data_IF_578482968580
#
_entry.id   IF_578482968580
#
_cell.length_a   1.000
_cell.length_b   1.000
_cell.length_c   1.000
_cell.angle_alpha   90.00
_cell.angle_beta   90.00
_cell.angle_gamma   90.00
#
_symmetry.space_group_name_H-M   'P 1'
#
loop_
_entity.id
_entity.type
_entity.pdbx_description
1 polymer ?
#
# COMPACT_ATOMS: atom_id res chain seq x y z
N UNK A 1 19.22 0.74 -34.78
CA UNK A 1 19.42 -0.23 -34.37
C UNK A 1 18.85 0.07 -32.61
N UNK A 2 16.99 0.27 -32.90
CA UNK A 2 16.28 0.46 -32.15
C UNK A 2 15.07 -0.04 -31.98
N UNK A 3 14.45 -0.21 -32.95
CA UNK A 3 12.62 -1.50 -32.96
C UNK A 3 13.09 -2.67 -32.62
N UNK A 4 13.82 -3.02 -32.34
CA UNK A 4 13.86 -4.63 -31.74
C UNK A 4 14.22 -4.69 -30.38
N UNK A 5 14.86 -4.27 -29.76
CA UNK A 5 14.69 -3.93 -27.94
C UNK A 5 13.58 -3.70 -27.23
N UNK A 6 13.07 -2.36 -28.30
CA UNK A 6 11.37 -1.81 -27.94
C UNK A 6 10.63 -3.01 -28.06
N UNK A 7 10.55 -3.57 -28.60
CA UNK A 7 9.78 -5.28 -29.27
C UNK A 7 9.88 -6.17 -28.22
N UNK A 8 10.88 -5.91 -28.00
CA UNK A 8 11.55 -6.81 -26.37
C UNK A 8 11.24 -6.79 -25.33
N UNK A 9 11.42 -5.51 -24.95
CA UNK A 9 11.09 -4.54 -23.93
C UNK A 9 9.68 -4.19 -23.40
N UNK A 10 9.08 -4.00 -24.23
CA UNK A 10 7.05 -4.22 -24.09
C UNK A 10 6.95 -5.53 -23.97
N UNK A 11 7.55 -6.89 -24.76
CA UNK A 11 6.99 -8.25 -24.26
C UNK A 11 7.37 -8.64 -22.97
N UNK A 12 8.36 -8.22 -22.34
CA UNK A 12 8.80 -8.36 -21.16
C UNK A 12 8.16 -7.52 -20.44
N UNK A 13 7.72 -6.44 -20.35
CA UNK A 13 6.69 -5.47 -19.57
C UNK A 13 5.26 -6.28 -19.22
N UNK A 14 4.77 -6.74 -20.28
CA UNK A 14 3.36 -7.74 -20.85
C UNK A 14 3.73 -9.09 -19.73
N UNK A 15 4.92 -9.86 -19.82
CA UNK A 15 5.05 -11.23 -19.28
C UNK A 15 5.14 -10.91 -17.72
N UNK A 16 6.00 -9.68 -17.06
CA UNK A 16 6.45 -9.41 -15.87
C UNK A 16 4.82 -9.48 -14.76
N UNK A 17 3.91 -9.24 -15.45
CA UNK A 17 2.41 -8.94 -15.02
C UNK A 17 2.01 -10.12 -14.33
N UNK A 18 1.74 -11.31 -15.04
CA UNK A 18 1.51 -12.77 -14.99
C UNK A 18 3.17 -13.07 -13.46
N UNK A 19 4.01 -12.68 -13.11
CA UNK A 19 4.81 -12.74 -12.37
C UNK A 19 4.98 -11.80 -11.03
N UNK A 20 4.25 -10.77 -11.01
CA UNK A 20 4.29 -9.85 -9.86
C UNK A 20 3.46 -10.84 -8.68
N UNK A 21 4.58 -11.03 -7.60
CA UNK A 21 4.63 -12.16 -6.57
C UNK A 21 3.27 -11.63 -5.77
N UNK A 22 2.65 -10.51 -6.15
CA UNK A 22 1.40 -9.67 -4.92
C UNK A 22 0.27 -9.04 -5.84
N UNK A 23 -0.53 -8.90 -5.77
CA UNK A 23 -2.11 -8.39 -5.85
C UNK A 23 -2.19 -6.74 -4.94
N UNK A 24 -2.68 -6.10 -5.56
CA UNK A 24 -3.08 -5.25 -4.81
C UNK A 24 -4.68 -5.18 -4.38
N UNK A 25 -4.59 -4.69 -2.65
CA UNK A 25 -5.65 -5.07 -2.17
C UNK A 25 -6.55 -4.32 -2.45
N UNK A 26 -7.69 -4.06 -2.37
CA UNK A 26 -9.21 -3.01 -2.33
C UNK A 26 -9.90 -3.42 -1.37
N UNK A 27 -10.81 -2.14 -1.61
CA UNK A 27 -11.95 -2.07 -0.62
C UNK A 27 -13.58 -2.09 -1.19
N UNK A 28 -14.07 -2.85 -1.46
CA UNK A 28 -15.71 -2.80 -2.30
C UNK A 28 -16.24 -2.92 -1.29
N UNK A 29 -17.78 -2.20 -1.04
CA UNK A 29 -19.10 -1.94 -0.32
C UNK A 29 -20.04 -2.57 -1.45
N UNK A 30 -20.95 -3.28 -0.65
CA UNK A 30 -21.99 -3.99 -0.72
C UNK A 30 -22.92 -3.11 -1.37
N UNK A 31 -24.07 -2.96 -2.38
CA UNK A 31 -24.80 -1.80 -3.04
C UNK A 31 -24.78 -0.50 -2.68
N UNK A 32 -25.68 -0.48 -1.76
CA UNK A 32 -25.71 1.03 -0.76
C UNK A 32 -24.42 1.77 0.07
N UNK A 33 -23.71 0.67 0.81
CA UNK A 33 -22.61 1.28 1.80
C UNK A 33 -21.69 1.98 0.96
N UNK A 34 -21.03 3.11 1.46
CA UNK A 34 -20.27 3.99 0.76
C UNK A 34 -18.83 3.63 1.71
N UNK A 35 -17.72 3.32 0.73
CA UNK A 35 -16.12 3.24 1.05
C UNK A 35 -15.85 4.71 2.34
N UNK A 36 -16.48 5.50 2.52
CA UNK A 36 -15.72 6.34 2.94
C UNK A 36 -16.37 6.51 4.83
N UNK A 37 -17.48 5.18 4.46
CA UNK A 37 -18.56 5.11 5.70
C UNK A 37 -17.43 3.61 6.66
N UNK A 38 -16.52 2.70 6.11
CA UNK A 38 -15.59 2.22 6.55
C UNK A 38 -15.21 2.26 7.58
N UNK A 39 -15.41 1.91 9.16
CA UNK A 39 -14.66 1.93 10.31
C UNK A 39 -12.97 1.03 10.38
N UNK A 40 -11.64 1.83 10.35
CA UNK A 40 -10.74 1.17 10.51
C UNK A 40 -11.00 -0.16 11.56
N UNK A 41 -11.87 0.00 12.06
CA UNK A 41 -11.54 -1.55 13.50
C UNK A 41 -12.42 -2.53 12.59
N UNK A 42 -13.10 -2.37 11.52
CA UNK A 42 -13.95 -3.08 10.60
C UNK A 42 -13.03 -3.64 10.07
N UNK A 43 -12.26 -2.33 8.76
CA UNK A 43 -10.99 -3.28 8.41
C UNK A 43 -9.93 -4.12 9.14
N UNK A 44 -9.57 -3.85 10.51
CA UNK A 44 -8.90 -4.34 10.98
C UNK A 44 -9.40 -5.82 11.26
N UNK A 45 -10.36 -5.76 11.58
CA UNK A 45 -11.17 -7.45 11.72
C UNK A 45 -11.37 -8.27 10.41
N UNK A 46 -10.89 -7.74 9.34
CA UNK A 46 -11.27 -8.27 7.78
C UNK A 46 -9.90 -8.89 7.17
N UNK A 47 -8.89 -7.94 7.81
CA UNK A 47 -7.57 -8.43 7.01
C UNK A 47 -6.84 -9.46 7.88
N UNK A 48 -5.92 -10.18 7.06
CA UNK A 48 -4.88 -11.13 7.76
C UNK A 48 -4.35 -10.52 8.94
N UNK A 49 -3.79 -11.21 9.91
CA UNK A 49 -3.26 -11.14 10.79
C UNK A 49 -1.83 -9.96 10.90
N UNK A 50 -1.05 -10.68 9.74
CA UNK A 50 0.50 -9.57 9.91
C UNK A 50 -0.17 -7.91 8.97
N UNK A 51 -1.14 -7.97 8.37
CA UNK A 51 -1.39 -6.36 8.17
C UNK A 51 -2.47 -5.56 9.42
N UNK A 52 -3.24 -6.73 9.82
CA UNK A 52 -3.82 -5.97 11.43
C UNK A 52 -2.77 -5.64 12.64
N UNK A 53 -2.07 -6.19 12.51
CA UNK A 53 -0.57 -5.92 13.27
C UNK A 53 -0.15 -4.72 13.26
N UNK A 54 -0.27 -4.08 11.58
CA UNK A 54 0.33 -3.27 10.88
C UNK A 54 -0.14 -1.65 11.36
N UNK A 55 -1.15 -2.07 11.96
CA UNK A 55 -2.33 -0.92 12.26
C UNK A 55 -1.72 -0.11 13.65
N UNK A 56 -1.15 1.07 13.54
CA UNK A 56 -1.20 2.06 15.02
C UNK A 56 -1.28 3.11 15.19
N UNK A 57 -1.63 3.19 16.22
CA UNK A 57 -2.14 4.78 16.87
C UNK A 57 -0.73 5.46 17.61
N UNK A 58 0.19 6.18 17.05
CA UNK A 58 0.97 7.09 17.68
C UNK A 58 0.64 8.58 18.21
N UNK A 59 0.96 8.61 19.59
CA UNK A 59 0.80 10.11 20.14
C UNK A 59 2.17 10.70 20.09
N UNK A 60 1.76 11.88 19.44
CA UNK A 60 3.10 12.59 18.94
C UNK A 60 3.22 14.05 20.01
N UNK A 61 4.24 14.36 20.50
CA UNK A 61 4.10 15.44 21.46
C UNK A 61 4.64 17.15 20.36
N UNK A 62 3.42 17.79 20.07
CA UNK A 62 3.29 18.64 19.26
C UNK A 62 3.57 18.73 17.91
N UNK A 63 3.56 19.38 17.52
CA UNK A 63 3.75 19.78 15.81
C UNK A 63 5.08 19.08 15.46
N UNK A 64 5.08 18.22 14.47
CA UNK A 64 5.63 17.10 13.90
C UNK A 64 5.25 16.63 12.91
N UNK A 65 6.19 16.23 11.99
CA UNK A 65 6.42 15.60 10.63
C UNK A 65 6.68 14.31 10.73
N UNK A 66 5.53 13.40 9.90
CA UNK A 66 6.27 11.91 9.49
C UNK A 66 6.83 11.72 8.34
N UNK A 67 7.92 10.98 8.17
CA UNK A 67 8.44 10.22 7.17
C UNK A 67 8.45 8.72 7.57
N UNK A 68 8.67 7.87 6.03
CA UNK A 68 8.83 6.56 5.85
C UNK A 68 10.52 6.91 5.53
N UNK A 69 11.18 5.79 5.74
CA UNK A 69 12.79 5.27 5.08
C UNK A 69 11.92 4.73 3.36
N UNK A 70 13.18 4.64 1.98
CA UNK A 70 12.22 4.83 1.08
C UNK A 70 11.93 3.14 0.66
N UNK A 71 12.88 1.84 1.71
CA UNK A 71 11.67 0.72 2.29
C UNK A 71 10.89 0.75 2.94
N UNK A 72 10.80 1.79 3.49
CA UNK A 72 9.20 1.32 4.71
C UNK A 72 9.82 0.91 5.76
N UNK A 73 10.90 0.18 6.00
CA UNK A 73 11.24 -0.23 7.26
C UNK A 73 11.31 0.59 8.72
N UNK A 74 11.36 1.94 8.19
CA UNK A 74 11.57 2.79 9.82
C UNK A 74 10.54 3.94 9.54
N UNK A 75 9.99 4.79 10.63
CA UNK A 75 8.92 5.56 10.95
C UNK A 75 9.71 6.79 11.63
N UNK A 76 10.42 7.77 10.98
CA UNK A 76 11.07 9.09 11.38
C UNK A 76 9.58 9.90 11.64
N UNK A 77 10.20 10.45 13.17
CA UNK A 77 9.32 11.89 13.18
C UNK A 77 10.09 12.77 13.68
N UNK A 78 10.15 14.47 13.11
CA UNK A 78 10.54 15.70 13.21
C UNK A 78 9.83 16.56 13.93
N UNK A 79 10.51 16.62 14.96
CA UNK A 79 9.73 17.62 15.83
C UNK A 79 10.20 19.46 15.61
N UNK A 80 9.42 19.94 15.07
CA UNK A 80 9.73 21.81 15.09
C UNK A 80 10.02 22.62 16.43
#
# INVERSE_FOLDING_TARGET
>A
MDLFEDAMSSRNSKSKKWLLPVEAGYLETESLEKTWRVKQTNIANKVDILSSRNQYDVVLPGKCSIAFSDRQSYLMYVKF
#
